data_IF_796983403565
#
_entry.id   IF_796983403565
#
_cell.length_a   1.000
_cell.length_b   1.000
_cell.length_c   1.000
_cell.angle_alpha   90.00
_cell.angle_beta   90.00
_cell.angle_gamma   90.00
#
_symmetry.space_group_name_H-M   'P 1'
#
loop_
_entity.id
_entity.type
_entity.pdbx_description
1 polymer ?
#
# COMPACT_ATOMS: atom_id res chain seq x y z
N UNK A 1 11.32 7.56 -12.80
CA UNK A 1 12.93 7.70 -12.81
C UNK A 1 13.59 7.69 -14.08
N UNK A 2 13.40 6.73 -14.75
CA UNK A 2 13.85 6.83 -16.38
C UNK A 2 13.10 8.12 -16.96
N UNK A 3 11.72 8.05 -17.01
CA UNK A 3 11.18 9.29 -17.91
C UNK A 3 11.95 10.84 -17.18
N UNK A 4 12.81 11.01 -15.62
CA UNK A 4 13.15 11.99 -15.60
C UNK A 4 14.37 11.93 -15.61
N UNK A 5 15.41 11.50 -16.25
CA UNK A 5 16.90 10.88 -16.41
C UNK A 5 17.47 11.00 -15.22
N UNK A 6 16.57 10.39 -14.11
CA UNK A 6 17.35 10.50 -12.47
C UNK A 6 18.02 9.20 -12.64
N UNK A 7 19.42 9.06 -11.59
CA UNK A 7 19.77 7.86 -11.34
C UNK A 7 18.68 6.97 -10.55
N UNK A 8 18.85 5.80 -11.14
CA UNK A 8 17.78 4.49 -10.22
C UNK A 8 19.00 3.29 -9.49
N UNK A 9 18.42 3.23 -8.15
CA UNK A 9 19.47 2.05 -7.42
C UNK A 9 17.90 0.95 -6.90
N UNK A 10 18.39 -0.38 -7.13
CA UNK A 10 17.49 -1.01 -6.39
C UNK A 10 17.79 -1.67 -5.53
N UNK A 11 17.24 -1.85 -4.15
CA UNK A 11 17.44 -2.20 -3.12
C UNK A 11 16.27 -3.68 -2.49
N UNK A 12 17.08 -4.70 -2.71
CA UNK A 12 16.66 -5.82 -2.04
C UNK A 12 16.28 -5.52 -0.29
N UNK A 13 15.12 -6.29 -0.42
CA UNK A 13 14.70 -6.46 1.04
C UNK A 13 14.05 -7.11 1.71
N UNK A 14 14.16 -7.67 3.07
CA UNK A 14 13.29 -9.33 3.03
C UNK A 14 13.00 -8.09 4.73
N UNK A 15 11.22 -8.21 3.91
CA UNK A 15 10.46 -7.79 5.26
C UNK A 15 10.04 -8.98 5.73
N UNK A 16 9.75 -9.88 5.83
CA UNK A 16 9.25 -10.99 6.41
C UNK A 16 9.95 -11.68 7.01
N UNK A 17 11.48 -11.29 7.12
CA UNK A 17 12.17 -11.70 8.10
C UNK A 17 12.41 -10.93 9.47
N UNK A 18 11.31 -9.79 9.29
CA UNK A 18 11.65 -9.52 11.17
C UNK A 18 10.26 -9.84 11.61
N UNK A 19 10.36 -10.09 12.42
CA UNK A 19 9.15 -10.40 13.24
C UNK A 19 8.19 -9.81 13.33
N UNK A 20 8.38 -8.08 13.94
CA UNK A 20 8.19 -6.87 14.08
C UNK A 20 7.03 -7.03 13.04
N UNK A 21 7.69 -7.06 11.97
CA UNK A 21 7.02 -6.82 10.57
C UNK A 21 5.91 -8.21 9.86
N UNK A 22 6.34 -9.38 10.47
CA UNK A 22 5.57 -10.50 9.42
C UNK A 22 4.60 -10.98 10.57
N UNK A 23 4.50 -10.66 11.92
CA UNK A 23 3.55 -11.01 12.97
C UNK A 23 2.37 -9.77 12.83
N UNK A 24 2.66 -8.90 11.46
CA UNK A 24 1.57 -7.57 11.50
C UNK A 24 0.58 -6.95 12.15
N UNK A 25 1.67 -6.49 13.90
CA UNK A 25 1.17 -5.47 14.71
C UNK A 25 0.89 -4.38 14.55
N UNK A 26 0.30 -3.54 15.09
CA UNK A 26 0.03 -1.95 14.97
C UNK A 26 0.59 -1.04 14.28
N UNK A 27 2.00 -1.40 15.17
CA UNK A 27 3.28 -0.12 14.92
C UNK A 27 4.25 -1.47 13.74
N UNK A 28 3.64 -2.19 13.06
CA UNK A 28 4.50 -2.48 11.68
C UNK A 28 5.30 -1.43 10.46
N UNK A 29 4.12 -0.60 10.42
CA UNK A 29 4.42 0.74 9.58
C UNK A 29 5.77 1.45 10.06
N UNK A 30 6.15 1.31 11.47
CA UNK A 30 7.47 1.44 12.17
C UNK A 30 8.37 0.51 11.55
N UNK A 31 8.38 -0.28 12.20
CA UNK A 31 9.56 -1.09 11.88
C UNK A 31 10.20 -0.94 10.38
N UNK A 32 9.20 -1.39 9.81
CA UNK A 32 8.74 -1.33 8.28
C UNK A 32 9.98 -0.31 8.08
N UNK A 33 9.04 1.14 7.99
CA UNK A 33 9.67 2.07 7.28
C UNK A 33 11.16 2.49 7.83
N UNK A 34 11.62 2.08 9.19
CA UNK A 34 12.80 1.95 9.86
C UNK A 34 13.62 1.50 9.08
N UNK A 35 13.64 0.21 9.01
CA UNK A 35 14.72 -0.93 8.48
C UNK A 35 14.87 -0.30 6.99
N UNK A 36 13.78 0.10 6.25
CA UNK A 36 13.39 0.82 4.73
C UNK A 36 14.73 1.72 4.24
N UNK A 37 14.45 2.86 5.35
CA UNK A 37 15.28 3.79 5.42
C UNK A 37 16.59 4.24 5.99
N UNK A 38 16.45 2.61 7.37
CA UNK A 38 18.17 2.71 7.38
C UNK A 38 19.01 2.25 5.98
N UNK A 39 18.62 1.62 5.27
CA UNK A 39 19.57 0.99 4.42
C UNK A 39 19.31 1.87 2.94
N UNK A 40 18.38 2.57 3.04
CA UNK A 40 18.69 3.91 1.73
C UNK A 40 19.73 5.20 2.11
N UNK A 41 19.62 5.33 3.53
CA UNK A 41 20.85 5.99 4.67
C UNK A 41 22.19 5.43 4.17
N UNK A 42 21.86 4.25 4.43
CA UNK A 42 23.41 3.83 3.91
C UNK A 42 23.86 3.71 2.69
N UNK A 43 23.17 3.13 1.72
CA UNK A 43 23.01 3.34 0.08
C UNK A 43 23.56 5.03 0.00
N UNK A 44 22.83 5.99 0.31
CA UNK A 44 23.24 7.24 0.16
C UNK A 44 24.63 7.85 0.91
N UNK A 45 24.98 7.43 1.91
CA UNK A 45 26.39 7.40 2.48
C UNK A 45 27.16 6.86 1.94
N UNK A 46 27.18 5.63 1.16
CA UNK A 46 28.54 5.36 -0.03
C UNK A 46 28.20 5.75 -1.20
N UNK A 47 27.27 6.85 -1.66
CA UNK A 47 27.16 7.28 -2.66
C UNK A 47 27.76 8.60 -2.69
N UNK A 48 28.03 9.54 -1.37
CA UNK A 48 28.28 10.85 -1.22
C UNK A 48 26.92 11.63 -1.53
N UNK A 49 26.02 11.08 -0.97
CA UNK A 49 24.57 11.84 -0.51
C UNK A 49 24.51 12.21 0.89
N UNK A 50 24.53 13.77 1.29
CA UNK A 50 23.94 14.24 2.02
C UNK A 50 22.58 14.43 2.52
N UNK A 51 21.44 13.95 1.70
CA UNK A 51 20.24 14.26 2.57
C UNK A 51 19.87 13.09 1.50
N UNK A 52 18.45 12.39 2.20
CA UNK A 52 17.66 11.44 1.85
C UNK A 52 15.86 11.84 2.51
N UNK A 53 15.27 11.73 1.30
CA UNK A 53 13.86 12.73 1.42
C UNK A 53 12.71 11.76 0.64
N UNK A 54 11.68 11.79 1.50
CA UNK A 54 10.57 10.81 1.29
C UNK A 54 9.58 12.24 0.46
N UNK A 55 8.26 11.27 0.04
CA UNK A 55 6.93 12.16 -0.09
C UNK A 55 5.88 12.01 0.43
N UNK A 56 6.32 12.19 1.72
CA UNK A 56 5.08 12.53 2.88
C UNK A 56 4.87 14.15 2.44
N UNK A 57 3.61 14.08 2.77
CA UNK A 57 2.84 15.48 1.79
C UNK A 57 2.23 16.08 3.34
N UNK A 58 1.26 16.91 3.20
CA UNK A 58 0.71 17.94 3.73
C UNK A 58 -0.31 17.16 4.41
N UNK A 59 -1.26 16.83 3.99
CA UNK A 59 -2.49 15.75 4.30
C UNK A 59 -1.92 14.83 5.09
N UNK A 60 -1.25 14.07 5.19
CA UNK A 60 -0.81 13.02 6.12
C UNK A 60 -0.23 13.43 7.47
N UNK A 61 -0.18 14.69 7.79
CA UNK A 61 0.06 15.07 9.41
C UNK A 61 -1.73 15.08 9.50
N UNK A 62 -2.21 14.77 9.11
CA UNK A 62 -4.16 14.43 9.61
C UNK A 62 -4.08 13.13 10.65
N UNK A 63 -3.32 12.42 9.73
CA UNK A 63 -3.32 10.73 10.22
C UNK A 63 -2.02 10.11 11.25
N UNK A 64 -2.48 9.43 12.03
CA UNK A 64 -1.69 8.88 13.24
C UNK A 64 -1.30 7.50 12.44
N UNK A 65 0.39 7.90 11.85
CA UNK A 65 0.84 7.14 11.01
C UNK A 65 2.85 6.91 11.65
N UNK A 66 2.25 5.84 12.49
CA UNK A 66 3.83 5.31 12.99
C UNK A 66 5.22 5.25 12.26
N UNK A 67 4.81 4.57 10.96
CA UNK A 67 6.08 4.87 10.04
C UNK A 67 6.75 6.63 10.00
N UNK A 68 6.05 7.49 10.21
CA UNK A 68 6.51 9.17 10.18
C UNK A 68 7.13 9.12 11.20
N UNK A 69 7.09 8.73 12.48
CA UNK A 69 7.68 8.37 13.36
C UNK A 69 9.28 8.34 13.17
N UNK A 70 9.65 7.06 12.93
CA UNK A 70 10.52 6.31 12.29
C UNK A 70 11.39 7.60 10.71
N UNK A 71 10.95 8.22 10.47
CA UNK A 71 11.59 8.88 9.80
C UNK A 71 12.13 9.97 10.29
N UNK A 72 11.44 10.75 11.31
CA UNK A 72 12.25 11.80 11.94
C UNK A 72 13.28 11.56 12.62
N UNK A 73 12.67 10.03 13.23
CA UNK A 73 14.30 9.29 14.09
C UNK A 73 15.91 9.13 13.10
N UNK A 74 14.96 8.86 11.86
CA UNK A 74 15.82 8.61 10.34
C UNK A 74 16.83 10.26 10.40
N UNK A 75 16.02 11.25 10.78
CA UNK A 75 15.97 12.36 9.70
C UNK A 75 15.71 12.65 8.31
N UNK A 76 15.48 11.84 7.97
CA UNK A 76 14.72 12.15 6.44
C UNK A 76 13.86 13.02 6.46
N UNK A 77 14.28 13.94 4.96
CA UNK A 77 13.49 14.98 4.97
C UNK A 77 11.86 14.40 4.43
N UNK A 78 11.66 15.96 4.64
CA UNK A 78 9.84 15.45 3.86
C UNK A 78 9.44 17.03 3.39
N UNK A 79 9.86 17.13 2.35
CA UNK A 79 10.10 19.02 1.88
C UNK A 79 8.82 19.02 1.72
N UNK A 80 7.72 18.07 0.95
CA UNK A 80 6.54 18.33 0.34
C UNK A 80 5.44 18.59 1.75
N UNK A 81 5.78 17.80 2.64
CA UNK A 81 4.97 18.21 4.21
C UNK A 81 5.24 20.02 4.68
N UNK A 82 6.59 20.13 4.82
CA UNK A 82 7.19 20.86 4.83
C UNK A 82 6.90 22.36 4.81
N UNK A 83 6.74 22.37 3.30
CA UNK A 83 6.47 23.69 2.26
C UNK A 83 5.11 23.55 2.41
N UNK A 84 3.50 22.44 3.13
CA UNK A 84 2.21 22.49 3.30
C UNK A 84 1.60 21.91 2.06
N UNK A 85 2.53 20.95 0.97
CA UNK A 85 1.54 20.90 -0.24
C UNK A 85 1.10 19.85 -0.43
N UNK A 86 -0.35 19.71 0.09
CA UNK A 86 -1.44 18.77 -0.13
C UNK A 86 -1.26 17.77 -1.59
N UNK A 87 -1.92 16.80 -1.71
CA UNK A 87 -2.25 16.01 -2.82
C UNK A 87 -2.60 16.37 -3.58
N UNK A 88 -3.53 17.28 -3.93
CA UNK A 88 -4.66 18.00 -5.00
C UNK A 88 -3.52 19.04 -5.77
N UNK A 89 -2.59 19.77 -5.03
CA UNK A 89 -1.80 20.53 -5.68
C UNK A 89 -0.60 19.82 -6.05
N UNK A 90 0.18 18.61 -5.63
CA UNK A 90 1.12 17.72 -5.97
C UNK A 90 0.68 17.39 -7.05
N UNK A 91 -0.98 16.81 -7.61
CA UNK A 91 -1.50 16.09 -8.58
C UNK A 91 -1.49 17.25 -9.57
N UNK A 92 -1.44 18.53 -9.40
CA UNK A 92 -1.58 19.57 -10.46
C UNK A 92 -0.01 19.86 -11.09
N UNK A 93 0.86 20.05 -9.69
CA UNK A 93 2.17 20.40 -10.42
C UNK A 93 2.83 19.30 -11.04
N UNK A 94 2.51 17.71 -11.12
CA UNK A 94 2.89 16.60 -11.17
C UNK A 94 2.59 16.78 -12.86
N UNK A 95 1.32 17.23 -13.26
CA UNK A 95 0.24 17.33 -14.18
C UNK A 95 0.76 18.35 -15.24
N UNK A 96 1.33 19.22 -14.70
CA UNK A 96 1.71 20.57 -15.32
C UNK A 96 2.87 20.57 -15.75
N UNK A 97 3.88 19.45 -15.10
CA UNK A 97 5.34 19.02 -15.08
C UNK A 97 5.51 17.61 -16.49
N UNK A 98 4.02 17.69 -16.95
CA UNK A 98 3.93 16.30 -17.84
C UNK A 98 4.00 14.92 -17.12
N UNK A 99 4.11 15.00 -16.08
CA UNK A 99 4.86 13.44 -15.21
C UNK A 99 3.20 12.40 -15.42
N UNK A 100 3.56 11.42 -16.16
CA UNK A 100 2.46 10.53 -15.79
C UNK A 100 2.14 9.57 -15.40
N UNK A 101 2.68 9.98 -14.01
CA UNK A 101 2.08 9.02 -12.53
C UNK A 101 1.14 10.26 -11.68
N UNK A 102 0.86 11.20 -12.29
CA UNK A 102 0.19 12.46 -11.68
C UNK A 102 -1.07 12.13 -11.39
N UNK A 103 -1.91 10.69 -11.71
CA UNK A 103 -3.26 10.37 -11.19
C UNK A 103 -3.22 9.03 -10.39
N UNK A 104 -1.75 8.56 -10.73
CA UNK A 104 -1.36 7.40 -9.91
C UNK A 104 -2.11 7.46 -8.68
N UNK A 105 -3.14 6.15 -8.42
CA UNK A 105 -4.03 5.76 -7.30
C UNK A 105 -2.67 5.52 -6.18
N UNK A 106 -3.49 5.72 -5.00
CA UNK A 106 -2.13 5.33 -4.14
C UNK A 106 -2.69 3.80 -3.62
N UNK A 107 -1.34 3.06 -3.50
CA UNK A 107 -1.76 1.55 -3.16
C UNK A 107 -0.76 1.54 -2.11
N UNK A 108 -1.94 0.77 -1.00
CA UNK A 108 -1.55 0.37 0.30
C UNK A 108 -0.68 -0.90 0.30
N UNK A 109 0.58 -1.11 1.66
CA UNK A 109 1.03 -2.26 1.81
C UNK A 109 -0.02 -3.41 1.73
N UNK A 110 0.09 -4.74 1.28
CA UNK A 110 -0.72 -6.09 1.37
C UNK A 110 -1.05 -6.38 2.83
N UNK A 111 0.21 -5.75 3.76
CA UNK A 111 -0.14 -6.33 5.06
C UNK A 111 -1.55 -5.57 5.62
N UNK A 112 -1.92 -4.46 4.99
CA UNK A 112 -3.07 -4.18 5.58
C UNK A 112 -4.08 -4.98 4.84
N UNK A 113 -4.45 -5.72 4.27
CA UNK A 113 -5.06 -6.76 3.80
C UNK A 113 -5.55 -8.02 4.99
N UNK A 114 -4.63 -8.02 5.74
CA UNK A 114 -4.46 -8.90 7.11
C UNK A 114 -5.09 -8.29 8.57
N UNK A 115 -6.13 -8.90 9.37
CA UNK A 115 -5.88 -8.26 10.23
C UNK A 115 -4.43 -7.99 11.25
N UNK A 116 -4.84 -6.88 12.34
CA UNK A 116 -3.20 -7.04 13.21
C UNK A 116 -3.61 -8.68 13.78
N UNK A 117 -1.81 -8.64 14.00
CA UNK A 117 -1.61 -9.67 15.09
C UNK A 117 -1.61 -11.09 14.07
N UNK A 118 -2.01 -10.64 12.84
CA UNK A 118 -2.24 -12.02 11.69
C UNK A 118 -0.49 -12.50 11.24
N UNK A 119 -0.21 -13.58 11.10
CA UNK A 119 1.49 -13.87 10.96
C UNK A 119 1.41 -14.23 9.66
N UNK A 120 2.22 -13.34 8.52
CA UNK A 120 1.94 -13.18 7.24
C UNK A 120 3.13 -13.86 6.51
N UNK A 121 2.74 -14.86 5.74
CA UNK A 121 3.52 -15.25 5.15
C UNK A 121 3.69 -14.87 3.43
N UNK A 122 4.73 -14.69 2.50
CA UNK A 122 4.69 -14.83 1.04
C UNK A 122 3.45 -15.56 0.32
N UNK A 123 3.18 -16.94 0.93
CA UNK A 123 2.33 -17.39 0.37
C UNK A 123 0.72 -16.68 -0.12
N UNK A 124 0.14 -16.08 1.33
CA UNK A 124 -0.61 -15.80 1.57
C UNK A 124 -0.59 -14.20 1.01
N UNK A 125 0.45 -13.62 1.40
CA UNK A 125 0.22 -12.14 0.10
C UNK A 125 0.06 -12.39 -1.31
N UNK A 126 1.28 -13.64 -1.95
CA UNK A 126 1.16 -13.57 -3.10
C UNK A 126 -0.46 -13.77 -3.31
N UNK A 127 -1.12 -14.98 -2.64
CA UNK A 127 -2.63 -15.42 -2.85
C UNK A 127 -2.97 -14.25 -3.23
N UNK A 128 -3.31 -13.60 -1.91
CA UNK A 128 -4.24 -12.09 -2.18
C UNK A 128 -3.91 -11.14 -3.14
N UNK A 129 -2.57 -10.66 -3.49
CA UNK A 129 -1.67 -10.37 -4.49
C UNK A 129 -2.66 -10.55 -6.41
N UNK A 130 -2.32 -11.67 -6.13
CA UNK A 130 -3.08 -12.62 -7.62
C UNK A 130 -4.08 -12.16 -7.40
N UNK A 131 -5.30 -12.43 -6.71
CA UNK A 131 -7.14 -12.61 -6.17
C UNK A 131 -7.05 -10.99 -6.88
N UNK A 132 -6.81 -10.08 -6.43
CA UNK A 132 -6.63 -8.57 -6.59
C UNK A 132 -6.44 -8.31 -7.72
N UNK A 133 -5.37 -8.88 -8.06
CA UNK A 133 -4.69 -8.67 -9.88
C UNK A 133 -6.03 -8.82 -11.02
N UNK A 134 -6.13 -10.36 -10.71
CA UNK A 134 -7.36 -11.11 -11.46
C UNK A 134 -9.08 -10.23 -11.36
N UNK A 135 -9.21 -9.84 -10.58
CA UNK A 135 -10.84 -9.20 -9.81
C UNK A 135 -10.49 -7.41 -10.97
N UNK A 136 -9.75 -6.74 -10.88
CA UNK A 136 -8.90 -5.61 -11.87
C UNK A 136 -9.05 -5.66 -12.87
N UNK A 137 -8.83 -6.93 -13.50
CA UNK A 137 -9.11 -7.64 -15.21
C UNK A 137 -10.83 -7.78 -15.17
N UNK A 138 -11.70 -7.52 -14.02
CA UNK A 138 -12.94 -7.57 -14.55
C UNK A 138 -13.37 -6.16 -14.61
N UNK A 139 -12.96 -5.51 -14.26
CA UNK A 139 -12.78 -3.58 -14.73
C UNK A 139 -13.31 -2.73 -13.17
N UNK A 140 -12.75 -3.70 -12.19
CA UNK A 140 -13.39 -3.38 -10.95
C UNK A 140 -11.90 -2.52 -10.09
N UNK A 141 -11.89 -1.36 -9.91
CA UNK A 141 -11.14 -0.40 -9.35
C UNK A 141 -10.91 -0.05 -7.96
N UNK A 142 -9.81 0.34 -7.41
CA UNK A 142 -9.65 0.64 -5.71
C UNK A 142 -10.41 -0.54 -4.82
N UNK A 143 -10.34 -1.74 -5.26
CA UNK A 143 -10.76 -3.27 -4.64
C UNK A 143 -9.77 -3.04 -3.80
N UNK A 144 -9.99 -3.99 -2.62
CA UNK A 144 -9.37 -4.72 -1.63
C UNK A 144 -9.65 -6.14 -1.54
N UNK A 145 -8.89 -7.37 -1.58
CA UNK A 145 -9.25 -8.58 -0.92
C UNK A 145 -8.60 -8.87 0.41
N UNK A 146 -9.92 -8.47 1.83
CA UNK A 146 -9.32 -8.90 2.71
C UNK A 146 -9.19 -10.41 3.32
N UNK A 147 -7.70 -11.15 3.70
CA UNK A 147 -7.85 -12.39 4.40
C UNK A 147 -8.31 -12.43 4.98
N UNK A 148 -9.22 -13.32 5.77
CA UNK A 148 -9.34 -13.64 7.36
C UNK A 148 -9.80 -15.22 7.27
N UNK A 149 -8.00 -15.75 7.36
CA UNK A 149 -7.54 -16.84 6.74
C UNK A 149 -8.56 -17.57 5.50
N UNK A 150 -9.74 -18.73 5.70
CA UNK A 150 -10.09 -19.03 5.02
C UNK A 150 -11.37 -18.32 3.79
N UNK A 151 -11.24 -17.15 4.53
CA UNK A 151 -12.38 -15.90 4.14
C UNK A 151 -11.94 -15.05 3.22
N UNK A 152 -12.47 -14.90 2.38
CA UNK A 152 -11.81 -13.57 1.18
C UNK A 152 -13.03 -12.93 1.53
N UNK A 153 -12.93 -11.61 2.14
CA UNK A 153 -13.68 -10.55 1.55
C UNK A 153 -12.88 -9.22 1.28
N UNK A 154 -13.95 -9.04 -0.12
CA UNK A 154 -13.88 -8.34 -1.08
C UNK A 154 -14.55 -7.17 -0.91
N UNK A 155 -13.53 -5.32 -0.67
CA UNK A 155 -14.00 -4.31 -0.37
C UNK A 155 -13.97 -3.81 -1.84
N UNK A 156 -15.09 -2.96 -2.32
CA UNK A 156 -15.04 -2.08 -3.35
C UNK A 156 -15.72 -1.12 -3.01
N UNK A 157 -16.02 0.10 -4.04
CA UNK A 157 -16.39 1.21 -3.97
C UNK A 157 -18.07 0.96 -4.19
N UNK A 158 -18.24 1.56 -3.32
CA UNK A 158 -20.23 1.51 -3.04
C UNK A 158 -21.01 1.06 -5.12
N UNK A 159 -20.46 2.03 -6.21
CA UNK A 159 -20.69 2.15 -7.68
C UNK A 159 -20.76 1.07 -8.06
N UNK A 160 -19.57 0.04 -7.75
CA UNK A 160 -19.15 -1.21 -8.06
C UNK A 160 -19.96 -2.16 -7.55
N UNK A 161 -20.24 -2.20 -6.59
CA UNK A 161 -21.28 -3.61 -5.09
C UNK A 161 -22.19 -4.41 -6.72
N UNK A 162 -23.28 -3.35 -6.78
CA UNK A 162 -24.40 -3.82 -7.89
C UNK A 162 -23.69 -4.91 -8.88
N UNK A 163 -22.55 -4.56 -9.73
CA UNK A 163 -21.94 -5.20 -10.73
C UNK A 163 -21.40 -6.59 -9.99
N UNK A 164 -20.67 -6.32 -8.68
CA UNK A 164 -20.07 -7.71 -8.20
C UNK A 164 -21.16 -8.70 -7.71
N UNK A 165 -22.26 -7.94 -7.03
CA UNK A 165 -23.33 -9.20 -6.85
C UNK A 165 -24.23 -9.65 -7.97
N UNK A 166 -24.34 -8.97 -8.51
CA UNK A 166 -24.93 -9.30 -9.63
C UNK A 166 -24.14 -10.13 -10.82
N UNK A 167 -24.04 -9.52 -12.08
CA UNK A 167 -23.60 -10.03 -13.25
C UNK A 167 -22.19 -10.96 -13.23
N UNK A 168 -21.25 -10.50 -12.46
CA UNK A 168 -19.88 -10.66 -12.35
C UNK A 168 -19.29 -11.42 -10.96
N UNK A 169 -20.34 -12.01 -10.04
CA UNK A 169 -20.72 -12.52 -8.90
C UNK A 169 -20.27 -13.86 -9.12
N UNK A 170 -20.15 -14.98 -10.08
CA UNK A 170 -19.48 -15.92 -10.40
C UNK A 170 -18.24 -15.83 -10.51
N UNK A 171 -17.94 -14.85 -11.27
CA UNK A 171 -16.68 -14.84 -11.76
C UNK A 171 -15.38 -14.53 -10.58
N UNK A 172 -16.29 -13.95 -9.51
CA UNK A 172 -15.22 -13.33 -8.73
C UNK A 172 -15.20 -14.37 -7.65
N UNK A 173 -16.43 -15.28 -7.07
CA UNK A 173 -16.46 -16.40 -6.92
C UNK A 173 -15.65 -17.66 -6.89
N UNK A 174 -15.10 -17.39 -8.47
CA UNK A 174 -14.29 -18.53 -9.18
C UNK A 174 -13.10 -17.91 -9.14
N UNK A 175 -12.41 -16.47 -8.97
CA UNK A 175 -11.46 -15.77 -8.89
C UNK A 175 -10.69 -16.38 -7.15
N UNK A 176 -11.61 -16.22 -6.12
CA UNK A 176 -11.32 -15.92 -5.06
C UNK A 176 -11.24 -17.86 -4.24
N UNK A 177 -11.99 -18.65 -5.07
CA UNK A 177 -11.59 -19.80 -4.92
C UNK A 177 -10.66 -20.25 -5.26
N UNK A 178 -10.05 -20.31 -6.28
CA UNK A 178 -8.83 -20.59 -7.04
C UNK A 178 -7.99 -20.27 -6.28
N UNK A 179 -7.89 -19.28 -5.96
CA UNK A 179 -6.53 -18.26 -4.96
C UNK A 179 -6.62 -18.58 -3.96
N UNK A 180 -7.24 -19.89 -3.65
CA UNK A 180 -6.86 -20.59 -2.23
C UNK A 180 -8.06 -20.26 -0.95
N UNK A 181 -9.23 -19.22 -1.23
CA UNK A 181 -10.11 -19.20 -0.11
C UNK A 181 -11.39 -20.25 -0.78
N UNK A 182 -11.75 -20.32 0.86
CA UNK A 182 -12.63 -21.51 0.72
C UNK A 182 -14.15 -20.87 0.88
N UNK A 183 -14.39 -19.44 1.55
CA UNK A 183 -15.51 -18.29 1.14
C UNK A 183 -14.81 -17.33 0.24
N UNK A 184 -16.32 -16.76 0.07
CA UNK A 184 -15.58 -15.47 -0.99
C UNK A 184 -17.19 -14.68 -0.38
N UNK A 185 -17.02 -13.97 0.14
CA UNK A 185 -17.93 -12.30 0.64
C UNK A 185 -17.29 -11.08 0.25
N UNK A 186 -18.36 -10.35 0.14
CA UNK A 186 -18.04 -8.64 0.18
C UNK A 186 -18.51 -8.16 1.33
N UNK A 187 -17.60 -6.77 1.44
CA UNK A 187 -17.82 -6.27 2.68
C UNK A 187 -19.30 -4.98 2.31
N UNK A 188 -20.38 -5.60 2.62
CA UNK A 188 -21.74 -4.14 2.50
C UNK A 188 -20.94 -2.92 2.25
N UNK A 189 -19.99 -2.23 3.57
CA UNK A 189 -19.90 -0.99 3.72
C UNK A 189 -19.25 -0.86 2.68
N UNK A 190 -18.34 -1.62 1.78
CA UNK A 190 -17.88 -1.58 0.55
C UNK A 190 -15.90 -0.86 1.27
N UNK A 191 -15.65 -0.64 0.29
CA UNK A 191 -14.38 0.09 0.34
C UNK A 191 -13.99 1.58 1.09
N UNK A 192 -13.22 1.17 2.41
CA UNK A 192 -13.40 2.87 3.01
C UNK A 192 -11.69 2.66 3.67
N UNK A 193 -11.13 3.68 3.20
CA UNK A 193 -9.69 4.14 3.70
C UNK A 193 -9.75 4.16 5.58
N UNK A 194 -8.43 3.29 5.67
CA UNK A 194 -8.61 3.16 7.56
C UNK A 194 -9.31 2.03 8.12
N UNK A 195 -10.23 0.84 7.16
CA UNK A 195 -10.91 0.02 7.93
C UNK A 195 -10.44 -0.63 8.51
N UNK A 196 -9.17 -0.82 8.95
CA UNK A 196 -8.33 -1.63 9.79
C UNK A 196 -8.15 -1.23 11.18
N UNK A 197 -8.31 0.32 11.40
CA UNK A 197 -7.76 1.11 12.29
C UNK A 197 -9.50 1.44 13.15
N UNK A 198 -10.06 0.57 12.67
CA UNK A 198 -11.32 1.08 13.68
C UNK A 198 -11.56 -0.19 14.67
#
# INVERSE_FOLDING_TARGET
AKELGVAHFVIETTRLGDENIAKNPPDRCYHCKKAAFSKILELAAQKGYRTVMDGTNADDAKEHRPGKKALGELSVLSPLALVGLTKAEIRLASRRMGLSTWDRQAQTCFATRFPYGTNMTKAEISRVAAAEDEIRRLGFSNLRVRCHGDIARLELPAVELLAAVGEKRELISTILKRNGFKYSTIDLDGYRFGSMDE
#
